data_IF_788823148167
#
_entry.id   IF_788823148167
#
_cell.length_a   1.000
_cell.length_b   1.000
_cell.length_c   1.000
_cell.angle_alpha   90.00
_cell.angle_beta   90.00
_cell.angle_gamma   90.00
#
_symmetry.space_group_name_H-M   'P 1'
#
loop_
_entity.id
_entity.type
_entity.pdbx_description
1 polymer ?
#
# COMPACT_ATOMS: atom_id res chain seq x y z
N UNK A 1 -44.30 7.61 -18.45
CA UNK A 1 -43.26 6.83 -18.65
C UNK A 1 -41.91 7.17 -18.69
N UNK A 2 -42.00 8.38 -19.09
CA UNK A 2 -39.80 9.12 -19.56
C UNK A 2 -39.34 8.76 -18.12
N UNK A 3 -40.00 10.10 -17.24
CA UNK A 3 -39.65 10.63 -16.18
C UNK A 3 -39.23 9.23 -15.17
N UNK A 4 -39.85 8.27 -14.63
CA UNK A 4 -39.84 7.54 -14.19
C UNK A 4 -38.54 6.22 -14.34
N UNK A 5 -38.50 6.01 -15.81
CA UNK A 5 -37.37 5.64 -16.37
C UNK A 5 -36.38 6.31 -16.32
N UNK A 6 -36.07 7.53 -16.56
CA UNK A 6 -34.57 8.00 -16.29
C UNK A 6 -34.05 8.02 -14.66
N UNK A 7 -35.28 8.38 -13.87
CA UNK A 7 -34.84 8.31 -12.45
C UNK A 7 -34.32 6.98 -11.88
N UNK A 8 -34.92 6.09 -12.37
CA UNK A 8 -34.59 4.47 -12.27
C UNK A 8 -33.20 4.17 -13.12
N UNK A 9 -32.53 5.00 -14.18
CA UNK A 9 -31.55 5.04 -14.53
C UNK A 9 -30.87 5.71 -13.95
N UNK A 10 -30.71 6.61 -13.21
CA UNK A 10 -29.58 8.00 -12.99
C UNK A 10 -29.68 6.81 -11.40
N UNK A 11 -30.64 6.24 -10.78
CA UNK A 11 -30.54 5.94 -9.26
C UNK A 11 -29.66 4.21 -9.95
N UNK A 12 -29.80 3.85 -10.65
CA UNK A 12 -28.96 2.08 -10.82
C UNK A 12 -27.09 2.94 -11.47
N UNK A 13 -27.43 4.06 -11.77
CA UNK A 13 -25.88 4.26 -12.35
C UNK A 13 -24.92 4.97 -10.87
N UNK A 14 -25.95 5.86 -9.98
CA UNK A 14 -25.55 5.90 -9.04
C UNK A 14 -24.81 4.71 -7.98
N UNK A 15 -25.64 3.37 -8.05
CA UNK A 15 -25.74 2.58 -7.00
C UNK A 15 -24.02 2.35 -7.79
N UNK A 16 -24.18 1.84 -8.90
CA UNK A 16 -23.07 0.83 -9.64
C UNK A 16 -21.67 2.04 -9.45
N UNK A 17 -21.85 3.30 -8.99
CA UNK A 17 -20.75 4.33 -8.91
C UNK A 17 -20.09 4.02 -7.71
N UNK A 18 -20.92 3.65 -7.14
CA UNK A 18 -20.75 3.21 -5.61
C UNK A 18 -19.96 2.27 -5.11
N UNK A 19 -21.01 1.48 -5.75
CA UNK A 19 -20.08 -0.19 -5.78
C UNK A 19 -18.65 -0.04 -6.08
N UNK A 20 -18.40 0.32 -7.38
CA UNK A 20 -17.25 0.51 -7.72
C UNK A 20 -16.23 0.79 -7.19
N UNK A 21 -16.41 2.09 -6.46
CA UNK A 21 -15.85 2.89 -5.18
C UNK A 21 -15.34 1.59 -4.51
N UNK A 22 -16.14 0.82 -3.97
CA UNK A 22 -15.96 -0.05 -2.65
C UNK A 22 -15.69 -1.43 -3.58
N UNK A 23 -15.32 -1.73 -4.31
CA UNK A 23 -14.72 -2.71 -5.13
C UNK A 23 -13.21 -2.50 -5.26
N UNK A 24 -12.59 -1.21 -5.48
CA UNK A 24 -11.72 -0.72 -5.67
C UNK A 24 -10.66 -0.32 -4.27
N UNK A 25 -11.51 0.11 -3.06
CA UNK A 25 -10.88 0.52 -2.24
C UNK A 25 -10.67 -1.34 -1.58
N UNK A 26 -11.48 -2.27 -2.04
CA UNK A 26 -11.29 -3.21 -1.47
C UNK A 26 -10.08 -3.94 -2.09
N UNK A 27 -9.84 -3.33 -3.66
CA UNK A 27 -8.64 -3.81 -4.17
C UNK A 27 -7.45 -3.56 -3.96
N UNK A 28 -7.40 -2.34 -3.35
CA UNK A 28 -6.12 -1.43 -3.09
C UNK A 28 -6.10 -2.38 -1.42
N UNK A 29 -6.74 -2.01 -0.78
CA UNK A 29 -6.53 -3.27 0.81
C UNK A 29 -6.14 -4.31 0.43
N UNK A 30 -6.57 -4.92 -0.36
CA UNK A 30 -5.64 -6.18 -0.62
C UNK A 30 -4.34 -6.41 -1.25
N UNK A 31 -4.45 -5.36 -1.58
CA UNK A 31 -2.93 -5.25 -2.39
C UNK A 31 -1.84 -4.86 -1.25
N UNK A 32 -1.98 -3.57 -0.63
CA UNK A 32 -1.76 -3.58 0.98
C UNK A 32 -1.28 -4.42 1.30
N UNK A 33 -2.36 -5.53 1.96
CA UNK A 33 -2.49 -6.72 2.59
C UNK A 33 -1.13 -7.60 2.50
N UNK A 34 -1.04 -8.03 0.76
CA UNK A 34 -0.20 -9.05 0.01
C UNK A 34 1.00 -8.45 -0.17
N UNK A 35 1.71 -7.50 0.55
CA UNK A 35 3.21 -7.28 0.88
C UNK A 35 3.47 -7.69 1.32
N UNK A 36 3.07 -7.47 2.72
CA UNK A 36 3.45 -8.93 3.93
C UNK A 36 3.67 -10.01 3.70
N UNK A 37 2.94 -10.70 2.95
CA UNK A 37 2.80 -12.13 3.28
C UNK A 37 3.86 -12.43 2.04
N UNK A 38 4.43 -12.19 0.81
CA UNK A 38 5.01 -11.61 -0.54
C UNK A 38 6.18 -11.35 -0.23
N UNK A 39 7.06 -10.43 0.62
CA UNK A 39 8.15 -10.42 1.32
C UNK A 39 8.57 -11.20 2.39
N UNK A 40 7.86 -12.11 3.08
CA UNK A 40 8.12 -12.63 3.72
C UNK A 40 8.76 -14.20 3.70
N UNK A 41 7.36 -14.40 2.74
CA UNK A 41 7.98 -15.85 1.57
C UNK A 41 8.87 -15.83 0.52
N UNK A 42 9.58 -14.66 0.28
CA UNK A 42 10.99 -14.11 -0.46
C UNK A 42 10.25 -14.43 -2.20
N UNK A 43 8.56 -13.63 -2.58
CA UNK A 43 8.64 -14.46 -3.58
C UNK A 43 8.51 -13.07 -4.51
N UNK A 44 10.17 -12.62 -4.85
CA UNK A 44 10.17 -11.40 -5.55
C UNK A 44 9.47 -11.05 -6.54
N UNK A 45 9.17 -11.69 -7.46
CA UNK A 45 8.47 -11.62 -8.55
C UNK A 45 6.67 -11.21 -8.32
N UNK A 46 6.73 -11.77 -7.56
CA UNK A 46 5.13 -11.54 -7.00
C UNK A 46 4.67 -9.91 -6.26
N UNK A 47 6.05 -10.20 -5.43
CA UNK A 47 6.29 -8.55 -4.66
C UNK A 47 6.46 -7.51 -5.68
N UNK A 48 7.25 -7.39 -6.77
CA UNK A 48 7.46 -6.60 -7.70
C UNK A 48 6.23 -6.39 -8.55
N UNK A 49 5.41 -7.28 -8.71
CA UNK A 49 3.90 -7.03 -10.09
C UNK A 49 3.40 -5.96 -8.84
N UNK A 50 3.30 -5.65 -7.93
CA UNK A 50 2.16 -5.24 -6.52
C UNK A 50 2.92 -3.35 -7.21
N UNK A 51 3.94 -3.00 -7.77
CA UNK A 51 4.37 -1.55 -8.40
C UNK A 51 3.99 -1.62 -9.98
N UNK A 52 3.45 -0.28 -10.12
CA UNK A 52 3.70 0.02 -11.83
C UNK A 52 4.84 -0.13 -12.47
N UNK A 53 5.72 -0.56 -13.55
CA UNK A 53 6.59 -0.62 -14.37
C UNK A 53 7.53 0.12 -13.71
N UNK A 54 7.00 1.59 -13.73
CA UNK A 54 8.07 3.13 -13.77
C UNK A 54 7.71 3.06 -11.72
N UNK A 55 7.63 2.63 -10.99
CA UNK A 55 6.73 3.09 -9.72
C UNK A 55 8.30 3.13 -9.20
N UNK A 56 8.48 3.88 -7.76
CA UNK A 56 9.07 4.13 -6.91
C UNK A 56 9.08 3.82 -5.32
N UNK A 57 9.76 3.38 -4.97
CA UNK A 57 9.69 3.22 -3.64
C UNK A 57 11.05 3.76 -2.78
N UNK A 58 10.11 4.67 -1.83
CA UNK A 58 11.39 5.25 -0.93
C UNK A 58 11.08 5.17 0.28
N UNK A 59 12.52 4.94 0.61
CA UNK A 59 12.09 3.91 2.60
C UNK A 59 14.00 4.39 2.89
N UNK A 60 13.53 5.33 3.87
CA UNK A 60 14.77 5.68 5.07
C UNK A 60 16.41 5.27 4.24
N UNK A 61 16.69 6.17 3.39
CA UNK A 61 18.15 6.23 2.62
C UNK A 61 18.13 5.36 1.50
N UNK A 62 17.00 4.77 1.31
CA UNK A 62 16.51 3.55 0.32
C UNK A 62 15.85 4.36 -1.00
N UNK A 63 16.13 4.51 -2.58
CA UNK A 63 15.12 4.55 -3.20
C UNK A 63 15.52 3.54 -4.55
N UNK A 64 14.18 3.02 -4.92
CA UNK A 64 14.45 2.20 -5.37
C UNK A 64 13.28 2.30 -6.48
N UNK A 65 13.36 1.89 -7.89
CA UNK A 65 12.99 2.44 -9.07
C UNK A 65 12.82 1.53 -10.01
N UNK A 66 11.53 1.35 -10.13
CA UNK A 66 10.38 0.05 -11.23
C UNK A 66 11.04 -1.42 -10.55
N UNK A 67 10.06 -2.37 -10.70
CA UNK A 67 9.94 -3.36 -10.44
C UNK A 67 11.53 -4.69 -10.33
N UNK A 68 12.44 -4.10 -11.25
CA UNK A 68 13.75 -4.94 -10.94
C UNK A 68 14.57 -4.72 -9.73
N UNK A 69 14.57 -3.19 -9.42
CA UNK A 69 14.66 -2.82 -8.24
C UNK A 69 14.40 -3.49 -6.79
N UNK A 70 12.92 -3.09 -6.92
CA UNK A 70 12.20 -3.79 -5.83
C UNK A 70 12.19 -5.89 -5.88
N UNK A 71 12.27 -6.08 -7.16
CA UNK A 71 12.65 -7.70 -7.39
C UNK A 71 13.94 -8.22 -6.22
N UNK A 72 14.95 -6.91 -6.52
CA UNK A 72 16.42 -7.79 -6.72
C UNK A 72 16.66 -7.02 -4.80
N UNK A 73 15.71 -6.40 -4.23
CA UNK A 73 15.63 -6.18 -2.87
C UNK A 73 15.13 -7.06 -2.23
N UNK A 74 14.08 -7.90 -2.76
CA UNK A 74 13.94 -9.06 -2.04
C UNK A 74 14.56 -10.22 -2.13
N UNK A 75 15.33 -10.47 -3.35
CA UNK A 75 16.61 -11.22 -3.57
C UNK A 75 17.53 -11.13 -2.81
N UNK A 76 18.18 -9.72 -2.23
CA UNK A 76 19.24 -9.56 -1.62
C UNK A 76 19.63 -10.20 -0.35
N UNK A 77 20.80 -10.62 -0.46
CA UNK A 77 21.64 -11.27 0.97
C UNK A 77 20.77 -10.99 2.30
N UNK A 78 20.97 -9.75 2.54
CA UNK A 78 20.88 -9.04 3.44
C UNK A 78 18.49 -9.49 4.22
N UNK A 79 17.91 -9.20 3.25
CA UNK A 79 16.46 -10.11 3.34
C UNK A 79 16.53 -11.11 3.27
N UNK A 80 17.09 -11.94 2.36
CA UNK A 80 16.68 -13.41 2.99
C UNK A 80 17.85 -13.70 4.14
N UNK A 81 18.81 -13.25 5.25
CA UNK A 81 18.85 -13.12 6.15
C UNK A 81 17.74 -13.06 7.13
N UNK A 82 17.13 -11.71 6.89
CA UNK A 82 16.12 -11.22 7.79
C UNK A 82 14.71 -12.40 7.60
N UNK A 83 14.35 -12.81 6.40
CA UNK A 83 13.43 -13.78 6.23
C UNK A 83 13.53 -15.55 7.00
N UNK A 84 14.98 -16.09 6.80
CA UNK A 84 15.40 -16.94 7.45
C UNK A 84 15.63 -17.08 9.00
N UNK A 85 15.61 -16.03 8.97
CA UNK A 85 16.17 -15.92 10.65
C UNK A 85 14.28 -15.59 11.50
N UNK A 86 13.38 -15.46 10.82
CA UNK A 86 11.73 -15.07 11.23
C UNK A 86 11.25 -14.35 11.37
N UNK A 87 11.02 -13.24 10.08
CA UNK A 87 10.30 -11.94 10.11
C UNK A 87 8.98 -11.93 10.00
N UNK A 88 8.13 -10.77 10.05
CA UNK A 88 7.05 -10.91 9.44
C UNK A 88 6.66 -9.38 9.39
N UNK A 89 6.37 -8.39 7.91
CA UNK A 89 6.28 -7.35 7.36
C UNK A 89 4.70 -7.48 7.34
N UNK A 90 4.16 -6.82 9.09
CA UNK A 90 2.65 -6.75 9.16
C UNK A 90 2.30 -5.18 8.26
N UNK A 91 1.31 -5.53 7.66
CA UNK A 91 0.80 -3.83 6.94
C UNK A 91 -0.38 -4.10 8.12
N UNK A 92 -0.93 -1.86 8.77
CA UNK A 92 -2.04 -2.10 9.66
C UNK A 92 -3.07 -1.64 8.09
N UNK A 93 -4.09 -1.58 8.93
CA UNK A 93 -5.32 -1.05 8.58
C UNK A 93 -4.63 0.53 7.35
N UNK A 94 -5.09 0.62 6.43
CA UNK A 94 -4.87 1.68 5.52
C UNK A 94 -6.32 2.50 5.32
N UNK A 95 -6.46 4.10 5.43
CA UNK A 95 -7.31 4.86 4.82
C UNK A 95 -6.99 4.93 3.53
N UNK A 96 -7.49 4.87 2.71
CA UNK A 96 -8.13 5.61 1.33
C UNK A 96 -8.47 5.96 0.67
N UNK A 97 -8.20 6.77 0.13
CA UNK A 97 -9.03 7.92 -0.74
C UNK A 97 -8.48 7.72 -2.15
N UNK A 98 -9.55 7.63 -3.19
CA UNK A 98 -9.62 7.46 -5.09
C UNK A 98 -10.35 8.62 -5.42
N UNK A 99 -9.59 8.69 -6.68
CA UNK A 99 -10.29 9.65 -7.27
C UNK A 99 -9.59 9.37 -8.87
N UNK A 100 -10.59 9.17 -9.70
CA UNK A 100 -10.58 7.97 -11.00
C UNK A 100 -9.80 7.25 -10.77
N UNK A 101 -8.44 7.10 -11.43
CA UNK A 101 -7.77 6.16 -11.63
C UNK A 101 -6.55 6.68 -11.06
N UNK A 102 -6.42 7.43 -10.18
CA UNK A 102 -5.79 7.68 -9.18
C UNK A 102 -6.19 7.27 -7.59
N UNK A 103 -5.06 6.80 -6.99
CA UNK A 103 -5.55 7.07 -5.19
C UNK A 103 -4.31 6.95 -4.43
N UNK A 104 -4.86 7.53 -2.81
CA UNK A 104 -4.16 7.84 -1.74
C UNK A 104 -3.95 6.77 -1.14
N UNK A 105 -3.17 6.11 -0.66
CA UNK A 105 -3.86 5.36 0.93
C UNK A 105 -2.22 5.48 2.32
N UNK A 106 -2.60 5.74 3.38
CA UNK A 106 -1.93 5.74 4.55
C UNK A 106 -2.02 4.43 5.30
N UNK A 107 -1.11 3.64 5.83
CA UNK A 107 -1.22 3.36 7.00
C UNK A 107 0.29 2.35 7.80
N UNK A 108 0.33 2.38 8.86
CA UNK A 108 1.47 1.75 9.53
C UNK A 108 1.45 0.67 9.42
N UNK A 109 3.00 0.57 9.42
CA UNK A 109 3.49 -1.23 9.55
C UNK A 109 4.96 -1.28 10.57
N UNK A 110 4.49 -2.77 10.98
CA UNK A 110 5.38 -3.25 11.64
C UNK A 110 6.21 -4.04 11.56
N UNK A 111 7.83 -4.11 11.30
CA UNK A 111 8.60 -5.12 10.92
C UNK A 111 9.03 -5.78 12.54
N UNK A 112 8.63 -7.08 12.44
CA UNK A 112 8.64 -8.42 13.70
C UNK A 112 9.71 -8.97 13.23
N UNK A 113 10.39 -9.10 14.12
CA UNK A 113 12.16 -10.57 14.10
C UNK A 113 11.76 -11.30 15.22
N UNK A 114 12.00 -12.61 14.99
CA UNK A 114 12.40 -13.57 15.89
C UNK A 114 13.47 -13.19 16.48
N UNK A 115 13.42 -13.30 17.88
CA UNK A 115 14.60 -13.30 18.75
C UNK A 115 14.86 -14.46 19.54
N UNK A 116 15.68 -15.60 19.49
CA UNK A 116 15.42 -16.78 20.32
C UNK A 116 14.16 -17.56 19.69
N UNK A 117 13.34 -17.77 21.58
CA UNK A 117 11.35 -18.22 21.74
C UNK A 117 10.75 -16.83 21.67
N UNK A 118 11.04 -15.39 21.80
CA UNK A 118 10.82 -14.35 21.48
C UNK A 118 10.36 -13.92 20.27
N UNK A 119 9.38 -12.57 19.80
CA UNK A 119 9.38 -11.87 18.59
C UNK A 119 8.90 -10.47 19.21
N UNK A 120 10.10 -9.71 18.56
CA UNK A 120 10.20 -8.05 19.03
C UNK A 120 9.98 -7.34 17.68
N UNK A 121 9.29 -5.88 18.07
CA UNK A 121 9.39 -5.34 17.26
C UNK A 121 10.74 -4.43 16.55
N UNK A 122 11.29 -4.96 15.75
CA UNK A 122 12.53 -4.39 14.93
C UNK A 122 12.26 -2.50 14.49
N UNK A 123 10.96 -2.56 13.83
CA UNK A 123 10.54 -1.05 13.10
C UNK A 123 9.05 -0.82 13.54
N UNK A 124 8.59 0.22 13.53
CA UNK A 124 7.80 0.84 13.22
C UNK A 124 7.09 1.92 12.08
N UNK A 125 7.08 2.14 11.28
CA UNK A 125 6.78 2.76 10.13
C UNK A 125 5.28 3.53 9.93
N UNK A 126 5.22 4.59 9.17
CA UNK A 126 4.15 5.41 8.38
C UNK A 126 4.36 5.04 7.21
N UNK A 127 3.44 4.54 6.39
CA UNK A 127 3.50 4.42 4.69
C UNK A 127 2.66 5.36 4.13
N UNK A 128 2.91 6.20 3.15
CA UNK A 128 1.91 6.90 2.08
C UNK A 128 2.36 6.18 0.83
N UNK A 129 0.88 5.56 0.44
CA UNK A 129 1.07 5.23 -1.57
C UNK A 129 0.22 6.05 -2.31
N UNK A 130 1.02 6.78 -3.02
CA UNK A 130 0.70 6.77 -4.35
C UNK A 130 0.63 5.38 -5.40
N UNK A 131 -0.77 5.33 -5.76
CA UNK A 131 -1.65 4.62 -6.75
C UNK A 131 -2.53 4.74 -8.05
N UNK A 132 -2.03 3.91 -8.92
CA UNK A 132 -2.27 4.05 -9.98
C UNK A 132 -3.28 2.86 -10.80
N UNK A 133 -4.35 2.98 -11.54
CA UNK A 133 -4.90 2.10 -12.19
C UNK A 133 -4.17 1.76 -13.42
N UNK A 134 -3.77 0.23 -13.93
CA UNK A 134 -3.90 -0.27 -15.13
C UNK A 134 -4.94 -1.06 -15.79
N UNK A 135 -4.27 -1.29 -16.87
CA UNK A 135 -5.31 -2.32 -17.34
C UNK A 135 -5.54 -3.83 -16.30
N UNK A 136 -4.81 -4.09 -16.12
CA UNK A 136 -4.95 -5.59 -14.83
C UNK A 136 -4.78 -5.24 -13.55
N UNK A 137 -5.08 -3.89 -12.88
CA UNK A 137 -5.66 -3.31 -11.93
C UNK A 137 -4.81 -2.43 -11.28
N UNK A 138 -5.05 -2.06 -9.86
CA UNK A 138 -4.04 -1.14 -9.27
C UNK A 138 -2.71 -1.75 -8.52
N UNK A 139 -2.22 -0.71 -9.08
CA UNK A 139 -0.61 -0.81 -8.68
C UNK A 139 -0.09 0.54 -7.74
N UNK A 140 0.94 0.34 -7.27
CA UNK A 140 1.86 1.13 -6.14
C UNK A 140 2.73 2.29 -7.86
N UNK A 141 1.96 3.25 -7.61
CA UNK A 141 3.40 4.87 -8.54
C UNK A 141 4.46 4.36 -7.41
N UNK A 142 3.95 5.45 -6.78
CA UNK A 142 5.32 5.32 -5.32
C UNK A 142 5.05 4.88 -3.84
N UNK A 143 5.24 4.49 -3.55
CA UNK A 143 5.39 4.51 -1.98
C UNK A 143 6.38 4.97 -1.31
N UNK A 144 6.68 5.68 -0.11
CA UNK A 144 7.39 6.77 0.74
C UNK A 144 7.10 6.09 2.16
N UNK A 145 8.17 5.85 2.96
CA UNK A 145 7.95 4.96 4.44
C UNK A 145 8.74 6.10 5.26
N UNK A 146 8.39 6.39 5.90
CA UNK A 146 9.16 6.73 7.39
C UNK A 146 8.49 6.23 8.20
N UNK A 147 10.09 6.30 9.56
CA UNK A 147 9.96 5.72 11.20
C UNK A 147 9.06 6.35 12.04
N UNK A 148 8.51 5.55 12.75
CA UNK A 148 7.89 6.52 13.65
C UNK A 148 8.31 6.50 14.75
N UNK A 149 9.79 7.79 14.80
CA UNK A 149 10.41 7.80 15.88
C UNK A 149 9.89 9.25 16.38
N UNK A 150 9.02 9.97 15.78
CA UNK A 150 8.82 11.24 16.88
C UNK A 150 9.01 12.41 15.62
N UNK A 151 9.95 11.90 14.79
CA UNK A 151 10.28 13.16 13.34
C UNK A 151 9.26 13.73 13.02
N UNK A 152 9.36 14.78 12.31
CA UNK A 152 8.67 16.01 11.69
C UNK A 152 7.97 15.33 10.33
N UNK A 153 8.53 14.62 9.52
CA UNK A 153 8.24 13.81 8.41
C UNK A 153 7.74 12.59 8.54
N UNK A 154 7.56 11.83 9.32
CA UNK A 154 6.59 10.69 10.34
C UNK A 154 5.57 11.39 10.00
N UNK A 155 4.67 12.41 11.16
CA UNK A 155 4.06 13.27 11.61
C UNK A 155 3.17 13.93 10.59
N UNK A 156 4.24 14.64 9.47
CA UNK A 156 3.77 15.05 8.09
C UNK A 156 2.78 13.64 7.46
N UNK A 157 3.43 12.45 7.07
CA UNK A 157 2.76 11.40 6.39
C UNK A 157 1.86 11.12 6.94
N UNK A 158 1.53 10.82 8.81
CA UNK A 158 0.62 10.61 9.29
C UNK A 158 -0.89 11.55 8.89
N UNK A 159 -0.59 13.05 8.96
CA UNK A 159 -1.61 13.57 8.72
C UNK A 159 -1.94 13.86 7.35
N UNK A 160 -1.67 13.51 6.41
CA UNK A 160 -1.63 13.22 4.81
C UNK A 160 -3.45 13.26 4.91
N UNK A 161 -4.39 13.05 5.55
CA UNK A 161 -5.99 12.91 5.43
C UNK A 161 -6.54 14.00 6.80
N UNK A 162 -5.52 14.77 7.08
CA UNK A 162 -6.26 16.03 8.61
C UNK A 162 -6.86 16.76 7.90
N UNK A 163 -6.03 17.48 6.79
CA UNK A 163 -6.77 18.72 6.37
C UNK A 163 -8.07 18.34 5.41
N UNK A 164 -8.78 17.17 5.47
CA UNK A 164 -9.75 16.96 4.56
C UNK A 164 -10.97 17.02 5.30
N UNK A 165 -11.04 17.57 6.84
CA UNK A 165 -12.36 16.97 7.72
C UNK A 165 -12.61 18.92 8.14
N UNK A 166 -12.03 19.53 7.55
CA UNK A 166 -12.37 21.21 7.42
C UNK A 166 -13.54 21.87 6.60
N UNK A 167 -13.87 20.97 5.66
CA UNK A 167 -15.10 21.62 4.49
C UNK A 167 -16.24 21.23 4.22
#
# INVERSE_FOLDING_TARGET
MTEEHSMATDALDEILSRLRRVEDELAITRLIASYGPLVDSGSADATAQLWCADGEYEVEGWNMRGRDEVRAMVESSAHRKLITGGSAHFQGPARVDIDGDSALAVFESLLVLRDGDRFQVLRASVHRLQLRREADGWHIARRTGRLLDGGAEARELLATFAQEQDD
#
